data_IF_223208526188
#
_entry.id   IF_223208526188
#
_cell.length_a   1.000
_cell.length_b   1.000
_cell.length_c   1.000
_cell.angle_alpha   90.00
_cell.angle_beta   90.00
_cell.angle_gamma   90.00
#
_symmetry.space_group_name_H-M   'P 1'
#
loop_
_entity.id
_entity.type
_entity.pdbx_description
1 polymer ?
#
# COMPACT_ATOMS: atom_id res chain seq x y z
N UNK A 1 -2.02 -11.74 -18.60
CA UNK A 1 -3.16 -11.30 -18.14
C UNK A 1 -2.52 -10.49 -16.83
N UNK A 2 -2.99 -9.44 -16.59
CA UNK A 2 -2.90 -8.24 -15.32
C UNK A 2 -3.19 -9.54 -14.09
N UNK A 3 -2.03 -9.05 -13.51
CA UNK A 3 -2.02 -10.35 -12.38
C UNK A 3 -1.11 -9.11 -11.14
N UNK A 4 -1.11 -9.68 -9.74
CA UNK A 4 -0.47 -9.54 -8.44
C UNK A 4 0.61 -10.21 -8.80
N UNK A 5 1.83 -9.21 -8.76
CA UNK A 5 3.56 -9.58 -8.73
C UNK A 5 3.67 -9.64 -7.33
N UNK A 6 4.12 -10.87 -6.61
CA UNK A 6 4.30 -10.99 -5.25
C UNK A 6 6.09 -11.26 -5.00
N UNK A 7 6.18 -10.15 -4.36
CA UNK A 7 7.94 -10.54 -3.63
C UNK A 7 7.62 -10.95 -2.18
N UNK A 8 8.51 -12.27 -1.99
CA UNK A 8 8.11 -12.51 -0.43
C UNK A 8 9.61 -12.64 -0.41
N UNK A 9 9.68 -12.10 1.21
CA UNK A 9 11.06 -11.89 1.66
C UNK A 9 11.44 -10.62 1.15
N UNK A 10 11.11 -9.33 0.73
CA UNK A 10 11.54 -8.44 0.13
C UNK A 10 12.23 -7.34 1.63
N UNK A 11 11.16 -7.68 2.61
CA UNK A 11 11.52 -6.85 4.12
C UNK A 11 11.97 -8.49 4.79
N UNK A 12 12.86 -8.64 5.77
CA UNK A 12 12.51 -9.43 6.85
C UNK A 12 11.66 -9.03 7.77
N UNK A 13 11.37 -9.60 8.99
CA UNK A 13 10.60 -9.84 9.95
C UNK A 13 10.99 -8.75 11.04
N UNK A 14 12.56 -8.48 11.45
CA UNK A 14 12.91 -7.27 12.13
C UNK A 14 12.84 -6.36 11.88
N UNK A 15 13.10 -6.30 10.37
CA UNK A 15 12.80 -4.31 9.62
C UNK A 15 11.49 -4.19 9.56
N UNK A 16 10.29 -5.14 9.89
CA UNK A 16 9.07 -4.91 9.49
C UNK A 16 8.90 -4.28 10.70
N UNK A 17 9.02 -4.97 11.84
CA UNK A 17 9.08 -4.62 12.89
C UNK A 17 9.58 -3.11 13.42
N UNK A 18 11.04 -3.07 12.95
CA UNK A 18 11.39 -1.76 13.22
C UNK A 18 10.81 -0.63 12.42
N UNK A 19 10.11 -0.70 11.35
CA UNK A 19 9.36 0.16 10.84
C UNK A 19 7.91 0.13 11.84
N UNK A 20 7.34 -0.57 12.13
CA UNK A 20 6.21 -0.60 13.02
C UNK A 20 6.58 0.11 14.57
N UNK A 21 7.95 0.02 14.71
CA UNK A 21 7.84 0.35 16.06
C UNK A 21 8.44 2.05 15.58
N UNK A 22 9.27 2.44 14.84
CA UNK A 22 9.51 3.92 14.59
C UNK A 22 7.86 4.40 14.45
N UNK A 23 6.85 3.85 13.28
CA UNK A 23 6.07 5.08 13.49
C UNK A 23 4.92 4.76 14.40
N UNK A 24 4.90 4.09 15.89
CA UNK A 24 4.21 3.92 16.69
C UNK A 24 4.66 5.08 17.84
N UNK A 25 5.60 5.90 17.84
CA UNK A 25 6.38 6.75 18.20
C UNK A 25 6.04 7.88 17.33
N UNK A 26 5.10 7.99 16.56
CA UNK A 26 5.04 9.15 15.28
C UNK A 26 3.48 9.62 15.56
N UNK A 27 2.90 10.72 15.70
CA UNK A 27 1.88 11.64 15.25
C UNK A 27 0.92 10.94 14.26
N UNK A 28 0.00 10.10 14.46
CA UNK A 28 -0.90 9.76 13.32
C UNK A 28 -2.10 10.44 12.74
N UNK A 29 -2.29 11.10 11.46
CA UNK A 29 -3.19 11.27 10.68
C UNK A 29 -4.31 10.61 9.97
N UNK A 30 -5.48 11.02 10.72
CA UNK A 30 -6.84 10.55 10.57
C UNK A 30 -6.88 9.96 8.79
N UNK A 31 -6.89 8.95 8.44
CA UNK A 31 -7.27 8.55 6.71
C UNK A 31 -7.80 9.82 6.02
N UNK A 32 -7.63 10.17 4.90
CA UNK A 32 -8.86 11.28 3.81
C UNK A 32 -8.66 10.44 2.84
N UNK A 33 -9.89 10.54 1.94
CA UNK A 33 -9.97 10.38 0.85
C UNK A 33 -9.52 11.41 -0.42
N UNK A 34 -9.85 10.95 -1.45
CA UNK A 34 -9.77 11.99 -2.90
C UNK A 34 -10.16 13.23 -2.64
N UNK A 35 -10.18 14.29 -2.39
CA UNK A 35 -11.10 15.66 -2.37
C UNK A 35 -11.22 16.14 -0.78
N UNK A 36 -10.28 15.82 0.00
CA UNK A 36 -10.53 15.87 1.40
C UNK A 36 -12.06 15.47 2.44
N UNK A 37 -12.78 14.50 1.31
CA UNK A 37 -13.52 13.99 1.79
C UNK A 37 -13.97 13.08 3.05
N UNK A 38 -14.27 13.23 4.24
CA UNK A 38 -14.44 11.63 5.19
C UNK A 38 -15.24 11.25 4.90
N UNK A 39 -15.49 9.82 4.17
CA UNK A 39 -16.71 8.64 4.56
C UNK A 39 -15.65 7.86 5.17
N UNK A 40 -16.69 7.55 6.42
CA UNK A 40 -16.02 6.35 7.24
C UNK A 40 -16.28 4.77 6.69
N UNK A 41 -17.39 5.09 5.50
CA UNK A 41 -18.07 4.01 4.88
C UNK A 41 -16.94 3.18 3.68
N UNK A 42 -15.81 4.38 3.10
CA UNK A 42 -15.24 4.16 2.25
C UNK A 42 -13.82 4.13 2.68
N UNK A 43 -13.71 4.52 4.02
CA UNK A 43 -12.28 4.17 4.48
C UNK A 43 -11.89 4.62 5.96
N UNK A 44 -11.79 3.69 6.36
CA UNK A 44 -11.07 3.73 8.11
C UNK A 44 -9.67 3.35 8.45
N UNK A 45 -9.02 3.87 8.61
CA UNK A 45 -7.14 3.93 8.46
C UNK A 45 -6.99 5.11 9.78
N UNK A 46 -5.50 4.98 9.91
CA UNK A 46 -4.73 6.30 10.35
C UNK A 46 -3.74 5.84 9.13
N UNK A 47 -3.10 6.97 9.28
CA UNK A 47 -1.69 7.17 8.38
C UNK A 47 -0.76 7.91 9.13
N UNK A 48 0.58 7.19 8.29
CA UNK A 48 1.75 7.89 8.89
C UNK A 48 2.31 7.96 7.60
N UNK A 49 2.64 9.02 7.41
CA UNK A 49 3.83 9.38 6.52
C UNK A 49 4.91 9.54 6.43
N UNK A 50 6.07 8.64 5.35
CA UNK A 50 7.38 8.07 6.41
C UNK A 50 8.48 9.26 6.06
N UNK A 51 8.26 10.36 5.40
CA UNK A 51 9.05 11.64 5.11
C UNK A 51 9.48 12.44 6.09
N UNK A 52 8.27 12.18 7.45
CA UNK A 52 8.83 12.75 8.56
C UNK A 52 9.56 12.43 9.55
N UNK A 53 9.86 10.97 9.05
CA UNK A 53 10.40 9.61 10.12
C UNK A 53 11.93 9.88 9.41
N UNK A 54 12.95 10.16 10.34
CA UNK A 54 14.67 10.13 10.31
C UNK A 54 14.88 8.88 10.43
N UNK A 55 15.50 8.16 9.58
CA UNK A 55 16.11 6.89 9.37
C UNK A 55 15.31 6.01 8.77
N UNK A 56 14.32 6.37 7.96
CA UNK A 56 13.83 5.92 7.17
C UNK A 56 13.96 5.56 5.71
N UNK A 57 15.05 6.19 5.24
CA UNK A 57 15.67 6.47 3.97
C UNK A 57 16.00 5.51 3.27
N UNK A 58 16.23 4.38 4.00
CA UNK A 58 16.85 3.20 3.16
C UNK A 58 15.23 2.34 2.79
N UNK A 59 14.40 2.43 3.39
CA UNK A 59 13.06 2.15 2.97
C UNK A 59 12.64 2.29 1.39
N UNK A 60 12.06 3.83 1.14
CA UNK A 60 12.23 4.09 0.01
C UNK A 60 12.98 3.90 -0.56
N UNK A 61 14.41 3.87 -0.73
CA UNK A 61 15.29 3.33 -1.62
C UNK A 61 15.10 2.00 -1.84
N UNK A 62 14.75 0.70 -1.17
CA UNK A 62 14.43 -0.58 -1.15
C UNK A 62 12.96 -0.89 -1.91
N UNK A 63 12.20 0.06 -1.64
CA UNK A 63 10.86 0.72 -2.28
C UNK A 63 10.76 0.83 -3.81
N UNK A 64 12.06 1.49 -4.04
CA UNK A 64 12.65 1.94 -5.74
C UNK A 64 12.93 0.87 -6.56
N UNK A 65 13.62 0.01 -5.67
CA UNK A 65 14.71 -1.26 -6.71
C UNK A 65 13.46 -2.29 -6.52
N UNK A 66 12.65 -2.60 -5.82
CA UNK A 66 11.75 -3.53 -5.90
C UNK A 66 10.73 -3.03 -6.75
N UNK A 67 10.24 -1.58 -7.30
CA UNK A 67 9.24 -1.46 -8.34
C UNK A 67 9.86 -1.37 -9.45
N UNK A 68 11.57 -1.21 -9.64
CA UNK A 68 12.06 -1.32 -10.79
C UNK A 68 12.28 -2.61 -11.46
N UNK A 69 12.71 -3.23 -10.39
CA UNK A 69 12.71 -4.82 -11.29
C UNK A 69 11.39 -5.33 -11.54
N UNK A 70 10.22 -4.74 -10.94
CA UNK A 70 8.87 -5.83 -11.28
C UNK A 70 8.31 -4.85 -12.40
N UNK A 71 9.02 -3.41 -12.99
CA UNK A 71 8.54 -3.17 -13.56
C UNK A 71 9.25 -3.46 -15.02
N UNK A 72 10.73 -3.43 -14.65
CA UNK A 72 11.03 -4.10 -16.00
C UNK A 72 10.66 -5.79 -16.18
N UNK A 73 10.35 -6.25 -15.60
CA UNK A 73 10.42 -7.90 -15.62
C UNK A 73 9.06 -8.09 -15.77
N UNK A 74 7.82 -7.66 -15.57
CA UNK A 74 6.55 -7.40 -15.44
C UNK A 74 5.78 -7.03 -16.16
N UNK A 75 5.86 -5.12 -16.01
CA UNK A 75 4.64 -4.12 -16.28
C UNK A 75 5.24 -3.55 -17.37
N UNK A 76 6.56 -3.29 -17.58
CA UNK A 76 6.72 -2.54 -18.91
C UNK A 76 6.37 -0.76 -18.48
N UNK A 77 6.11 -0.29 -17.72
CA UNK A 77 5.77 1.32 -17.81
C UNK A 77 6.81 2.51 -17.96
N UNK A 78 6.25 3.72 -18.45
CA UNK A 78 7.33 4.06 -18.69
C UNK A 78 7.49 4.96 -17.35
N UNK A 79 8.10 4.79 -16.51
CA UNK A 79 7.87 4.76 -15.17
C UNK A 79 8.87 5.96 -14.72
N UNK A 80 8.69 7.33 -14.35
CA UNK A 80 9.68 8.88 -14.55
C UNK A 80 9.78 8.99 -12.92
N UNK A 81 9.13 8.84 -12.16
CA UNK A 81 9.37 9.26 -10.80
C UNK A 81 8.44 8.79 -9.86
N UNK A 82 8.71 9.44 -8.52
CA UNK A 82 7.85 8.52 -7.25
C UNK A 82 7.35 10.09 -6.83
N UNK A 83 6.72 10.94 -6.76
CA UNK A 83 6.16 11.90 -6.43
C UNK A 83 5.65 12.45 -5.39
N UNK A 84 5.43 10.81 -4.55
CA UNK A 84 4.17 10.54 -3.16
C UNK A 84 5.61 9.78 -2.85
N UNK A 85 5.43 10.16 -1.18
CA UNK A 85 5.73 9.28 -0.32
C UNK A 85 5.37 8.14 -0.01
N UNK A 86 6.18 7.26 1.07
CA UNK A 86 5.51 6.05 1.53
C UNK A 86 4.67 6.15 2.55
N UNK A 87 3.43 5.92 2.21
CA UNK A 87 2.22 5.68 3.08
C UNK A 87 1.97 4.62 3.98
N UNK A 88 2.17 4.58 5.43
CA UNK A 88 1.81 3.57 6.15
C UNK A 88 0.70 3.49 6.73
N UNK A 89 -0.24 2.54 6.61
CA UNK A 89 -1.68 2.67 6.86
C UNK A 89 -1.98 2.00 7.80
N UNK A 90 -2.61 2.08 9.04
CA UNK A 90 -3.19 1.31 10.14
C UNK A 90 -4.72 1.19 10.28
N UNK A 91 -4.73 -0.24 10.28
CA UNK A 91 -6.16 -0.45 10.45
C UNK A 91 -6.45 -1.07 11.45
N UNK A 92 -7.31 -0.90 12.40
CA UNK A 92 -7.83 -1.73 13.81
C UNK A 92 -9.34 -2.39 13.78
N UNK A 93 -9.24 -3.29 14.40
CA UNK A 93 -10.31 -4.27 14.73
C UNK A 93 -11.17 -3.18 15.55
N UNK A 94 -10.74 -2.48 16.48
CA UNK A 94 -11.94 -2.24 17.56
C UNK A 94 -12.57 -0.99 16.41
N UNK A 95 -12.52 -0.62 15.01
CA UNK A 95 -12.86 0.28 14.30
C UNK A 95 -13.51 0.08 12.91
N UNK A 96 -13.34 -1.61 13.16
CA UNK A 96 -13.79 -2.47 11.60
C UNK A 96 -13.07 -1.69 10.44
N UNK A 97 -11.49 -1.25 11.09
CA UNK A 97 -10.76 -1.04 10.02
C UNK A 97 -11.11 -1.59 8.81
N UNK A 98 -10.93 -0.75 6.86
CA UNK A 98 -10.94 -1.63 6.07
C UNK A 98 -11.06 -0.06 4.97
N UNK A 99 -10.60 -0.43 3.61
CA UNK A 99 -10.52 0.40 2.55
C UNK A 99 -11.55 -0.45 1.27
N UNK A 100 -12.88 0.54 1.18
CA UNK A 100 -13.38 -0.45 0.19
C UNK A 100 -12.81 0.10 -1.17
N UNK A 101 -14.16 -0.76 -2.01
CA UNK A 101 -13.09 -0.99 -3.46
C UNK A 101 -13.05 0.22 -3.98
N UNK A 102 -11.53 0.36 -4.20
CA UNK A 102 -11.34 1.45 -5.35
C UNK A 102 -10.66 1.47 -6.11
N UNK A 103 -9.77 2.45 -6.98
CA UNK A 103 -8.76 2.57 -7.67
C UNK A 103 -7.88 3.81 -7.60
N UNK A 104 -6.42 3.38 -7.54
CA UNK A 104 -5.76 4.75 -6.79
C UNK A 104 -5.01 5.68 -8.29
N UNK A 105 -5.40 5.31 -9.53
CA UNK A 105 -5.33 6.56 -10.24
C UNK A 105 -6.71 7.52 -9.95
N UNK A 106 -6.22 8.67 -10.13
CA UNK A 106 -7.07 9.58 -9.70
C UNK A 106 -7.20 10.86 -10.88
N UNK A 107 -8.16 11.69 -10.55
CA UNK A 107 -8.54 13.12 -11.29
C UNK A 107 -7.40 14.22 -11.23
N UNK A 108 -6.84 13.98 -9.84
CA UNK A 108 -5.71 15.05 -9.84
C UNK A 108 -4.05 15.11 -10.46
N UNK A 109 -3.75 16.12 -9.87
CA UNK A 109 -2.61 16.07 -10.69
C UNK A 109 -1.27 15.37 -10.58
N UNK A 110 -1.52 14.73 -9.69
CA UNK A 110 -0.12 13.82 -9.08
C UNK A 110 -0.75 12.52 -9.46
N UNK A 111 -1.88 12.22 -8.66
CA UNK A 111 -2.87 10.72 -9.01
C UNK A 111 -3.16 10.35 -10.30
N UNK A 112 -3.30 11.41 -11.00
CA UNK A 112 -3.50 10.85 -12.53
C UNK A 112 -2.26 10.20 -13.21
N UNK A 113 -1.10 10.17 -12.68
CA UNK A 113 0.10 9.95 -13.39
C UNK A 113 0.54 8.63 -12.66
N UNK A 114 -0.01 7.95 -11.76
CA UNK A 114 0.47 6.91 -10.70
C UNK A 114 -0.11 5.69 -11.88
N UNK A 115 1.12 4.69 -11.85
CA UNK A 115 1.39 3.60 -12.69
C UNK A 115 1.29 2.18 -11.97
N UNK A 116 1.97 2.62 -11.07
CA UNK A 116 2.43 0.97 -9.94
C UNK A 116 2.03 1.55 -8.81
N UNK A 117 1.23 0.57 -8.11
CA UNK A 117 1.29 0.32 -6.70
C UNK A 117 1.92 -0.49 -5.86
N UNK A 118 2.37 -0.14 -5.35
CA UNK A 118 3.40 -1.76 -4.29
C UNK A 118 2.72 -0.85 -2.91
N UNK A 119 2.21 -2.33 -2.61
CA UNK A 119 1.82 -2.66 -0.74
C UNK A 119 2.76 -3.14 -0.38
N UNK A 120 3.72 -3.25 0.72
CA UNK A 120 4.49 -4.26 1.77
C UNK A 120 3.38 -4.68 3.22
N UNK A 121 3.61 -5.55 3.29
CA UNK A 121 2.75 -5.87 4.63
C UNK A 121 3.67 -6.01 6.14
N UNK A 122 2.90 -5.26 6.53
CA UNK A 122 4.48 -4.89 7.42
C UNK A 122 3.90 -5.88 9.16
N UNK A 123 2.59 -6.11 9.45
CA UNK A 123 2.15 -7.16 10.11
C UNK A 123 2.06 -8.80 9.91
N UNK A 124 2.51 -9.05 10.99
CA UNK A 124 2.46 -10.91 10.96
C UNK A 124 1.13 -11.04 10.42
N UNK A 125 0.60 -12.23 9.51
CA UNK A 125 -0.92 -13.09 8.84
C UNK A 125 -1.01 -13.51 10.42
N UNK A 126 -0.31 -13.84 11.22
CA UNK A 126 -0.92 -14.13 12.82
C UNK A 126 -1.30 -13.27 13.87
N UNK A 127 -1.31 -11.88 13.37
CA UNK A 127 -1.28 -10.81 14.80
C UNK A 127 -2.71 -10.42 14.07
N UNK A 128 -3.54 -10.62 13.05
CA UNK A 128 -4.53 -9.91 13.02
C UNK A 128 -5.76 -11.06 12.47
N UNK A 129 -7.02 -10.81 12.17
CA UNK A 129 -7.86 -11.76 11.56
C UNK A 129 -8.77 -10.48 10.32
N UNK A 130 -9.43 -11.00 9.24
CA UNK A 130 -9.71 -9.54 8.40
C UNK A 130 -8.44 -8.95 7.55
N UNK A 131 -8.65 -8.07 7.37
CA UNK A 131 -7.86 -7.44 6.52
C UNK A 131 -7.10 -7.88 5.74
N UNK A 132 -7.77 -8.39 4.44
CA UNK A 132 -7.18 -8.95 3.24
C UNK A 132 -7.32 -7.52 2.41
N UNK A 133 -5.85 -7.29 1.60
CA UNK A 133 -5.91 -6.98 0.14
C UNK A 133 -5.99 -7.60 -0.72
N UNK A 134 -7.16 -7.52 -1.33
CA UNK A 134 -7.83 -7.68 -1.96
C UNK A 134 -8.28 -6.60 -3.70
N UNK A 135 -7.59 -7.77 -4.53
CA UNK A 135 -7.22 -7.17 -5.70
C UNK A 135 -8.17 -7.55 -6.97
N UNK A 136 -8.70 -6.94 -8.01
CA UNK A 136 -10.44 -7.57 -8.99
C UNK A 136 -9.35 -6.84 -10.15
N UNK A 137 -8.41 -7.64 -10.89
CA UNK A 137 -7.81 -7.17 -12.22
C UNK A 137 -8.85 -7.59 -13.26
N UNK A 138 -9.92 -8.33 -13.59
CA UNK A 138 -10.88 -9.07 -14.09
C UNK A 138 -11.80 -9.06 -13.71
N UNK A 139 -12.60 -10.42 -13.79
CA UNK A 139 -13.77 -10.60 -13.04
C UNK A 139 -13.71 -11.63 -11.77
N UNK A 140 -12.61 -12.19 -11.73
CA UNK A 140 -12.44 -12.58 -10.02
C UNK A 140 -11.25 -12.17 -9.04
N UNK A 141 -11.67 -12.31 -8.03
CA UNK A 141 -10.78 -11.54 -6.47
C UNK A 141 -9.51 -12.26 -6.05
N UNK A 142 -8.15 -11.54 -6.41
CA UNK A 142 -7.07 -12.31 -6.12
C UNK A 142 -7.12 -11.72 -4.31
N UNK A 143 -6.56 -12.84 -3.50
CA UNK A 143 -5.68 -12.11 -2.34
C UNK A 143 -4.55 -11.79 -2.62
N UNK A 144 -3.82 -10.62 -2.04
CA UNK A 144 -2.51 -10.50 -1.81
C UNK A 144 -1.90 -11.42 -0.74
N UNK A 145 -0.49 -11.79 -1.15
CA UNK A 145 0.01 -12.84 -0.03
C UNK A 145 0.00 -11.65 1.37
N UNK A 146 -0.47 -12.67 2.52
CA UNK A 146 -0.27 -11.90 4.23
C UNK A 146 1.05 -12.12 4.51
N UNK A 147 1.72 -12.64 4.18
CA UNK A 147 3.25 -12.99 4.99
C UNK A 147 4.19 -11.90 5.63
N UNK A 148 4.25 -11.38 5.98
CA UNK A 148 5.17 -10.50 6.57
C UNK A 148 6.60 -10.34 6.29
N UNK A 149 6.53 -9.06 5.42
CA UNK A 149 7.66 -8.59 4.49
C UNK A 149 7.44 -8.72 3.12
N UNK A 150 5.83 -9.39 2.73
CA UNK A 150 5.80 -9.98 1.45
C UNK A 150 5.61 -8.34 0.83
N UNK A 151 5.81 -8.23 -0.50
CA UNK A 151 5.44 -7.00 -1.03
C UNK A 151 4.23 -7.36 -2.23
N UNK A 152 3.31 -6.69 -2.64
CA UNK A 152 2.49 -7.11 -4.26
C UNK A 152 2.67 -5.77 -4.20
N UNK A 153 2.93 -6.22 -5.56
CA UNK A 153 2.87 -4.54 -6.81
C UNK A 153 1.86 -5.30 -8.19
N UNK A 154 1.35 -4.29 -8.44
CA UNK A 154 0.26 -3.93 -9.38
C UNK A 154 -0.30 -2.59 -10.14
N UNK A 155 -0.98 -2.61 -11.00
CA UNK A 155 -1.10 -1.15 -11.77
C UNK A 155 -2.22 -0.25 -10.96
N UNK A 156 -1.64 0.78 -11.13
CA UNK A 156 -2.64 1.49 -9.92
C UNK A 156 -4.02 1.94 -10.63
N UNK A 157 -4.86 1.48 -11.68
CA UNK A 157 -5.65 1.67 -12.34
C UNK A 157 -6.71 0.52 -11.95
N UNK A 158 -6.21 -0.62 -11.03
CA UNK A 158 -6.76 -1.65 -10.93
C UNK A 158 -7.66 -1.93 -10.01
N UNK A 159 -8.82 -2.31 -9.59
CA UNK A 159 -9.91 -2.28 -8.38
C UNK A 159 -9.50 -3.14 -7.44
N UNK A 160 -8.92 -2.31 -6.29
CA UNK A 160 -8.98 -2.99 -4.72
C UNK A 160 -9.02 -2.67 -3.73
N UNK A 161 -9.16 -3.69 -2.88
CA UNK A 161 -9.95 -3.15 -1.01
C UNK A 161 -8.91 -3.42 -0.32
N UNK A 162 -9.46 -3.08 1.06
CA UNK A 162 -8.42 -4.09 2.52
C UNK A 162 -9.93 -4.31 3.11
N UNK A 163 -10.52 -5.68 2.86
CA UNK A 163 -11.41 -6.33 3.88
C UNK A 163 -11.46 -5.92 4.97
N UNK A 164 -12.20 -5.97 5.71
CA UNK A 164 -12.60 -5.04 6.97
C UNK A 164 -11.83 -6.39 8.13
N UNK A 165 -11.05 -5.48 8.82
CA UNK A 165 -10.31 -6.35 9.96
C UNK A 165 -11.17 -6.54 11.16
N UNK A 166 -11.13 -8.39 11.85
CA UNK A 166 -12.16 -8.44 12.56
C UNK A 166 -11.17 -8.69 13.89
N UNK A 167 -9.98 -8.74 13.91
CA UNK A 167 -9.16 -8.71 15.70
C UNK A 167 -7.95 -8.49 14.71
N UNK A 168 -7.60 -7.34 16.21
CA UNK A 168 -5.88 -6.64 15.94
C UNK A 168 -6.05 -5.73 15.62
N UNK A 169 -4.40 -5.62 14.97
CA UNK A 169 -4.31 -4.15 13.84
C UNK A 169 -3.15 -4.26 12.66
N UNK A 170 -3.79 -4.63 11.40
CA UNK A 170 -3.05 -4.39 10.28
C UNK A 170 -2.16 -3.28 10.08
N UNK A 171 -0.97 -3.49 9.76
CA UNK A 171 -0.35 -2.86 9.18
C UNK A 171 0.51 -3.15 8.01
N UNK A 172 -0.03 -2.02 6.96
CA UNK A 172 0.83 -1.77 5.94
C UNK A 172 1.20 -1.24 5.18
N UNK A 173 2.35 -0.72 3.98
CA UNK A 173 2.74 0.68 3.58
C UNK A 173 2.89 0.35 1.98
N UNK A 174 2.35 1.82 1.48
CA UNK A 174 1.73 1.85 0.00
C UNK A 174 3.18 3.21 -0.24
N UNK A 175 3.30 2.49 -1.54
CA UNK A 175 4.23 3.84 -2.30
C UNK A 175 3.34 3.34 -3.77
N UNK A 176 3.33 4.69 -4.55
CA UNK A 176 3.20 4.69 -6.07
C UNK A 176 4.22 5.53 -6.86
N UNK A 177 4.42 4.60 -7.77
CA UNK A 177 5.30 5.47 -8.83
C UNK A 177 4.32 5.48 -10.14
N UNK A 178 5.22 6.76 -10.50
CA UNK A 178 4.38 7.79 -11.65
C UNK A 178 4.90 8.00 -12.72
N UNK A 179 4.02 8.29 -13.99
CA UNK A 179 4.73 7.89 -15.57
C UNK A 179 3.88 9.38 -15.88
N UNK A 180 3.71 8.88 -17.75
CA UNK A 180 2.80 10.33 -18.19
C UNK A 180 1.65 9.91 -17.90
N UNK A 181 0.87 10.74 -17.77
CA UNK A 181 -0.91 10.66 -18.01
C UNK A 181 -1.01 9.50 -18.98
N UNK A 182 -2.15 8.84 -18.50
CA UNK A 182 -2.98 8.14 -19.20
C UNK A 182 -3.69 8.96 -20.46
N UNK A 183 -3.99 8.96 -21.91
CA UNK A 183 -4.69 9.46 -22.66
C UNK A 183 -5.46 8.35 -23.21
#
# INVERSE_FOLDING_TARGET
MLSIHAIPDAFSKSECERVIATISNSPTDEALLVGRNKNHNLRKAELVWTDNLAGMEWVMERLIELVRLANRDQFGFDLREFSESPQVAIYKSSESGHFAWHSDIGGGPVSRKRKLTLVLQLSGSDTYDGGNLEIMPGAQILTANRTQGCVSIFPSFTLHQVSPVKSGTRYSMTVWAHGPAFR
#
